data_IF_296745044169
#
_entry.id   IF_296745044169
#
_cell.length_a   1.000
_cell.length_b   1.000
_cell.length_c   1.000
_cell.angle_alpha   90.00
_cell.angle_beta   90.00
_cell.angle_gamma   90.00
#
_symmetry.space_group_name_H-M   'P 1'
#
loop_
_entity.id
_entity.type
_entity.pdbx_description
1 polymer ?
#
# COMPACT_ATOMS: atom_id res chain seq x y z
N UNK A 1 -8.63 1.79 -16.88
CA UNK A 1 -8.74 1.13 -17.71
C UNK A 1 -10.15 0.36 -17.29
N UNK A 2 -9.41 -0.89 -16.53
CA UNK A 2 -10.24 -2.01 -16.21
C UNK A 2 -11.48 -1.66 -15.15
N UNK A 3 -11.71 0.13 -14.89
CA UNK A 3 -12.35 0.07 -13.64
C UNK A 3 -13.45 -0.80 -14.12
N UNK A 4 -14.03 -1.12 -12.72
CA UNK A 4 -15.05 -2.46 -12.04
C UNK A 4 -15.42 -3.49 -13.57
N UNK A 5 -14.31 -3.81 -14.27
CA UNK A 5 -14.64 -4.72 -14.75
C UNK A 5 -14.34 -5.82 -14.15
N UNK A 6 -15.24 -6.13 -13.47
CA UNK A 6 -15.12 -7.61 -12.20
C UNK A 6 -14.63 -9.10 -12.91
N UNK A 7 -15.26 -9.62 -13.88
CA UNK A 7 -14.91 -10.65 -15.00
C UNK A 7 -13.76 -10.44 -15.70
N UNK A 8 -13.04 -9.62 -15.66
CA UNK A 8 -11.87 -9.34 -16.59
C UNK A 8 -10.77 -10.19 -15.75
N UNK A 9 -9.83 -11.18 -16.63
CA UNK A 9 -8.78 -11.92 -16.50
C UNK A 9 -8.09 -12.14 -17.56
N UNK A 10 -8.04 -11.62 -18.67
CA UNK A 10 -7.38 -11.69 -20.31
C UNK A 10 -5.95 -11.12 -19.92
N UNK A 11 -4.68 -12.06 -20.53
CA UNK A 11 -3.54 -11.93 -20.24
C UNK A 11 -3.02 -11.04 -20.88
N UNK A 12 -2.40 -9.96 -20.00
CA UNK A 12 -1.66 -8.45 -20.73
C UNK A 12 -0.38 -8.15 -20.25
N UNK A 13 -0.06 -9.54 -19.64
CA UNK A 13 1.70 -9.43 -19.63
C UNK A 13 2.53 -9.03 -20.42
N UNK A 14 2.23 -8.75 -21.70
CA UNK A 14 3.03 -8.89 -22.84
C UNK A 14 2.84 -6.83 -23.30
N UNK A 15 1.85 -6.66 -22.68
CA UNK A 15 1.82 -5.10 -22.90
C UNK A 15 2.83 -4.28 -22.65
N UNK A 16 2.99 -3.30 -23.63
CA UNK A 16 4.39 -2.42 -23.79
C UNK A 16 3.50 -1.06 -23.02
N UNK A 17 3.88 -0.99 -21.45
CA UNK A 17 3.37 -0.25 -20.56
C UNK A 17 4.77 1.17 -20.15
N UNK A 18 5.71 1.12 -20.99
CA UNK A 18 6.62 2.41 -20.36
C UNK A 18 6.43 3.42 -20.37
N UNK A 19 5.36 4.18 -21.53
CA UNK A 19 5.09 5.07 -21.75
C UNK A 19 4.06 5.96 -20.61
N UNK A 20 3.41 4.83 -20.04
CA UNK A 20 2.46 5.26 -19.16
C UNK A 20 2.90 5.81 -17.92
N UNK A 21 2.46 6.75 -17.24
CA UNK A 21 2.23 7.82 -15.84
C UNK A 21 1.23 7.35 -15.21
N UNK A 22 0.26 7.70 -15.00
CA UNK A 22 -0.86 7.22 -15.01
C UNK A 22 -1.42 5.65 -14.84
N UNK A 23 -1.63 5.00 -14.19
CA UNK A 23 -1.96 3.54 -13.61
C UNK A 23 -3.00 3.81 -12.42
N UNK A 24 -3.57 4.95 -12.33
CA UNK A 24 -4.51 5.19 -11.20
C UNK A 24 -5.78 4.33 -11.30
N UNK A 25 -6.15 3.82 -10.22
CA UNK A 25 -8.00 2.84 -10.60
C UNK A 25 -7.73 1.63 -11.89
N UNK A 26 -6.53 1.63 -12.24
CA UNK A 26 -6.70 1.04 -13.41
C UNK A 26 -7.35 -0.72 -13.19
N UNK A 27 -7.20 -1.39 -11.74
CA UNK A 27 -7.79 -2.96 -11.92
C UNK A 27 -8.64 -2.61 -10.58
N UNK A 28 -9.25 -1.11 -10.37
CA UNK A 28 -10.09 -0.95 -8.72
C UNK A 28 -11.46 -1.81 -9.56
N UNK A 29 -12.19 -2.11 -8.15
CA UNK A 29 -12.99 -3.19 -8.27
C UNK A 29 -12.81 -4.03 -9.63
N UNK A 30 -11.73 -4.72 -10.13
CA UNK A 30 -11.70 -5.84 -11.21
C UNK A 30 -11.61 -7.20 -10.28
N UNK A 31 -12.32 -7.55 -9.38
CA UNK A 31 -11.90 -8.69 -8.83
C UNK A 31 -11.70 -10.22 -8.82
N UNK A 32 -11.69 -10.93 -10.34
CA UNK A 32 -11.24 -11.91 -10.87
C UNK A 32 -9.46 -11.37 -11.34
N UNK A 33 -9.09 -10.61 -11.66
CA UNK A 33 -7.97 -10.31 -12.30
C UNK A 33 -7.10 -10.75 -11.28
N UNK A 34 -6.30 -11.74 -11.75
CA UNK A 34 -4.80 -12.43 -11.33
C UNK A 34 -4.08 -12.92 -12.57
N UNK A 35 -3.50 -11.84 -13.61
CA UNK A 35 -3.11 -12.52 -14.12
C UNK A 35 -1.22 -11.82 -14.04
N UNK A 36 -0.49 -12.13 -14.45
CA UNK A 36 1.10 -12.24 -14.35
C UNK A 36 1.09 -10.68 -15.26
N UNK A 37 1.52 -9.82 -14.34
CA UNK A 37 2.24 -8.31 -14.88
C UNK A 37 3.52 -7.96 -14.38
N UNK A 38 4.40 -8.61 -13.88
CA UNK A 38 5.25 -8.20 -12.80
C UNK A 38 6.47 -7.73 -14.03
N UNK A 39 6.58 -8.11 -15.75
CA UNK A 39 7.14 -7.70 -16.25
C UNK A 39 7.16 -6.17 -17.17
N UNK A 40 6.13 -5.77 -16.53
CA UNK A 40 5.86 -4.35 -17.04
C UNK A 40 6.49 -3.38 -16.31
N UNK A 41 7.36 -2.79 -17.45
CA UNK A 41 7.84 -1.34 -17.04
C UNK A 41 7.69 -0.45 -16.20
N UNK A 42 7.22 -0.14 -15.35
CA UNK A 42 6.32 1.00 -14.57
C UNK A 42 7.03 2.25 -14.32
N UNK A 43 8.30 2.53 -14.80
CA UNK A 43 9.34 3.26 -14.16
C UNK A 43 9.37 5.39 -14.87
N UNK A 44 8.25 4.87 -15.68
CA UNK A 44 7.60 6.42 -16.13
C UNK A 44 6.28 6.48 -15.24
N UNK A 45 5.58 6.04 -14.83
CA UNK A 45 4.43 5.64 -13.83
C UNK A 45 4.36 6.75 -12.13
N UNK A 46 3.65 7.89 -12.06
CA UNK A 46 3.77 8.48 -11.09
C UNK A 46 2.88 8.23 -10.01
N UNK A 47 1.84 8.00 -10.77
CA UNK A 47 0.25 7.49 -9.81
C UNK A 47 -0.22 6.44 -9.76
N UNK A 48 -0.38 5.58 -9.01
CA UNK A 48 -0.87 4.29 -8.40
C UNK A 48 -1.68 3.98 -7.70
N UNK A 49 -2.39 5.34 -7.47
CA UNK A 49 -3.97 5.24 -6.23
C UNK A 49 -4.57 4.46 -6.80
N UNK A 50 -5.36 3.73 -5.90
CA UNK A 50 -6.66 2.49 -6.22
C UNK A 50 -6.26 1.55 -7.42
N UNK A 51 -4.62 1.06 -7.87
CA UNK A 51 -4.39 0.53 -8.65
C UNK A 51 -5.38 -0.80 -8.42
N UNK A 52 -5.17 -1.52 -7.53
CA UNK A 52 -5.83 -2.81 -6.57
C UNK A 52 -6.60 -3.03 -6.27
N UNK A 53 -7.73 -1.82 -5.84
CA UNK A 53 -8.04 -1.51 -4.92
C UNK A 53 -9.87 -2.65 -5.10
N UNK A 54 -9.90 -3.34 -3.90
CA UNK A 54 -11.23 -4.04 -4.35
C UNK A 54 -11.01 -5.69 -5.02
N UNK A 55 -9.66 -5.39 -5.70
CA UNK A 55 -9.00 -6.34 -6.56
C UNK A 55 -9.05 -8.04 -5.81
N UNK A 56 -9.25 -8.70 -5.33
CA UNK A 56 -10.08 -9.58 -4.44
C UNK A 56 -9.05 -10.82 -4.40
N UNK A 57 -8.82 -11.14 -6.09
CA UNK A 57 -7.98 -12.44 -6.28
C UNK A 57 -6.66 -12.00 -6.79
N UNK A 58 -6.05 -11.00 -6.88
CA UNK A 58 -4.66 -10.60 -7.51
C UNK A 58 -4.01 -11.13 -6.07
N UNK A 59 -2.48 -11.81 -6.70
CA UNK A 59 -1.79 -12.02 -5.39
C UNK A 59 -0.41 -12.63 -6.72
N UNK A 60 0.00 -11.87 -7.53
CA UNK A 60 1.04 -12.26 -8.59
C UNK A 60 2.07 -11.36 -8.67
N UNK A 61 3.22 -12.02 -8.09
CA UNK A 61 4.55 -11.19 -8.12
C UNK A 61 4.30 -9.78 -9.04
N UNK A 62 5.08 -8.93 -8.46
CA UNK A 62 5.29 -7.03 -8.54
C UNK A 62 6.29 -6.83 -7.87
N UNK A 63 7.01 -7.86 -7.15
CA UNK A 63 8.59 -7.21 -6.48
C UNK A 63 9.54 -6.11 -7.27
N UNK A 64 9.64 -6.43 -7.88
CA UNK A 64 10.65 -6.08 -9.74
C UNK A 64 10.29 -5.06 -10.52
N UNK A 65 8.87 -4.17 -10.28
CA UNK A 65 8.64 -2.94 -10.34
C UNK A 65 9.51 -1.99 -10.00
N UNK A 66 9.98 -1.03 -10.93
CA UNK A 66 10.48 0.39 -10.48
C UNK A 66 10.04 1.52 -10.41
N UNK A 67 9.44 1.51 -8.76
CA UNK A 67 8.17 2.43 -8.41
C UNK A 67 9.18 3.69 -7.71
N UNK A 68 10.25 4.16 -8.23
CA UNK A 68 11.10 5.33 -7.65
C UNK A 68 10.30 6.54 -7.83
N UNK A 69 9.51 6.99 -8.96
CA UNK A 69 8.74 7.72 -9.22
C UNK A 69 7.49 7.74 -9.52
N UNK A 70 6.79 7.43 -8.64
CA UNK A 70 5.11 6.94 -7.88
C UNK A 70 5.52 7.86 -6.68
N UNK A 71 4.48 8.60 -6.72
CA UNK A 71 4.25 9.94 -5.78
C UNK A 71 3.03 9.52 -5.00
N UNK A 72 2.23 9.12 -5.51
CA UNK A 72 0.86 8.65 -4.87
C UNK A 72 -0.01 7.22 -5.08
N UNK A 73 0.54 6.06 -4.28
CA UNK A 73 -0.04 5.15 -3.81
C UNK A 73 -0.98 5.01 -2.93
N UNK A 74 -1.94 5.76 -2.56
CA UNK A 74 -3.61 5.81 -1.69
C UNK A 74 -3.96 5.20 -2.10
N UNK A 75 -4.64 4.00 -1.30
CA UNK A 75 -5.62 2.53 -2.11
C UNK A 75 -5.52 1.87 -2.40
N UNK A 76 -3.83 1.53 -3.04
CA UNK A 76 -3.27 0.92 -3.99
C UNK A 76 -4.03 -0.71 -3.89
N UNK A 77 -3.95 -1.06 -2.39
CA UNK A 77 -4.08 -2.81 -2.41
C UNK A 77 -5.48 -2.67 -1.41
N UNK A 78 -6.03 -1.08 -1.06
CA UNK A 78 -7.49 -1.53 -0.11
C UNK A 78 -8.15 -2.55 -0.62
N UNK A 79 -9.02 -3.50 0.11
CA UNK A 79 -9.52 -4.59 -0.19
C UNK A 79 -9.35 -5.45 -0.66
N UNK A 80 -7.41 -5.36 -1.23
CA UNK A 80 -6.90 -6.22 -1.50
C UNK A 80 -6.97 -7.59 -0.94
N UNK A 81 -7.90 -8.57 -0.69
CA UNK A 81 -7.83 -9.52 -0.13
C UNK A 81 -6.73 -10.28 0.13
N UNK A 82 -6.69 -11.10 -0.93
CA UNK A 82 -5.90 -12.15 -1.16
C UNK A 82 -4.14 -11.89 -1.30
N UNK A 83 -3.67 -10.16 -1.35
CA UNK A 83 -2.93 -9.82 -1.73
C UNK A 83 -1.77 -9.88 -0.70
N UNK A 84 -0.40 -10.71 -1.10
CA UNK A 84 0.96 -11.01 -0.07
C UNK A 84 1.84 -10.85 -1.09
N UNK A 85 2.52 -10.67 -1.66
CA UNK A 85 3.66 -10.87 -2.51
C UNK A 85 4.69 -9.69 -1.85
N UNK A 86 5.71 -10.04 -1.98
CA UNK A 86 6.99 -9.60 -1.64
C UNK A 86 7.38 -8.14 -2.41
N UNK A 87 6.87 -6.82 -1.45
CA UNK A 87 7.35 -5.58 -2.02
C UNK A 87 8.66 -4.80 -1.70
N UNK A 88 9.32 -5.28 -0.70
CA UNK A 88 9.72 -4.48 0.93
C UNK A 88 10.76 -3.67 -0.56
N UNK A 89 11.68 -4.39 -1.53
CA UNK A 89 12.41 -3.58 -2.22
C UNK A 89 12.39 -2.44 -2.95
N UNK A 90 10.93 -2.05 -3.21
CA UNK A 90 10.25 -1.14 -3.32
C UNK A 90 11.13 0.28 -3.15
N UNK A 91 11.60 1.00 -4.07
CA UNK A 91 12.13 2.86 -3.72
C UNK A 91 10.53 3.38 -3.62
N UNK A 92 10.27 3.89 -2.58
CA UNK A 92 9.37 4.80 -1.94
C UNK A 92 9.70 5.83 -1.80
N UNK A 93 10.84 6.20 -1.63
CA UNK A 93 11.28 7.80 -1.26
C UNK A 93 10.84 8.93 -2.11
N UNK A 94 10.00 8.79 -3.30
CA UNK A 94 9.14 9.68 -3.55
C UNK A 94 7.59 9.81 -3.58
N UNK A 95 7.28 9.27 -2.42
CA UNK A 95 5.75 8.96 -2.29
C UNK A 95 5.71 9.91 -1.13
N UNK A 96 4.43 10.35 -1.25
CA UNK A 96 4.11 11.95 -0.41
C UNK A 96 2.71 11.08 0.42
N UNK A 97 1.98 10.33 -0.72
CA UNK A 97 0.32 9.55 -0.13
C UNK A 97 0.58 8.25 0.23
N UNK A 98 -0.16 7.28 1.27
CA UNK A 98 0.23 6.62 1.59
C UNK A 98 -1.03 5.90 2.26
N UNK A 99 -2.01 6.53 2.32
CA UNK A 99 -3.52 6.40 3.24
C UNK A 99 -4.12 5.29 2.35
N UNK A 100 -4.56 4.55 3.66
CA UNK A 100 -5.50 3.49 3.35
C UNK A 100 -4.76 2.24 1.98
N UNK A 101 -3.43 2.80 2.48
CA UNK A 101 -2.54 1.49 1.35
C UNK A 101 -3.16 0.37 1.04
N UNK A 102 -3.03 -0.20 2.67
CA UNK A 102 -2.99 -1.70 2.98
C UNK A 102 -4.61 -1.92 3.84
N UNK A 103 -5.48 -0.95 3.81
CA UNK A 103 -6.79 -0.63 4.29
C UNK A 103 -7.45 -2.05 4.21
N UNK A 104 -8.31 -2.74 5.00
CA UNK A 104 -8.80 -3.59 4.97
C UNK A 104 -8.22 -5.33 4.50
N UNK A 105 -6.58 -5.55 4.00
CA UNK A 105 -5.73 -6.12 3.28
C UNK A 105 -5.14 -7.19 4.33
N UNK A 106 -6.48 -8.26 4.60
CA UNK A 106 -6.23 -9.18 5.38
C UNK A 106 -5.25 -10.36 5.82
N UNK A 107 -4.23 -10.36 4.33
CA UNK A 107 -3.20 -11.61 4.70
C UNK A 107 -2.14 -11.00 3.99
N UNK A 108 -1.77 -9.53 3.62
CA UNK A 108 -0.68 -8.97 3.40
C UNK A 108 0.18 -8.95 4.94
N UNK A 109 1.09 -9.63 5.06
CA UNK A 109 2.33 -9.70 5.97
C UNK A 109 3.89 -9.67 5.56
N UNK A 110 4.29 -9.10 4.41
CA UNK A 110 5.37 -9.18 3.96
C UNK A 110 6.11 -8.12 4.81
N UNK A 111 7.48 -7.79 4.76
CA UNK A 111 8.18 -6.95 5.48
C UNK A 111 8.81 -6.16 4.84
N UNK A 112 8.22 -4.54 4.96
CA UNK A 112 8.54 -3.09 4.26
C UNK A 112 8.94 -1.98 5.36
N UNK A 113 9.95 -2.44 6.47
CA UNK A 113 10.79 -2.16 7.32
C UNK A 113 12.05 -0.85 6.55
N UNK A 114 12.18 -1.36 5.60
CA UNK A 114 13.02 -0.95 5.04
C UNK A 114 12.93 0.11 3.76
N UNK A 115 11.46 0.62 3.81
CA UNK A 115 10.80 1.89 3.52
C UNK A 115 11.41 3.30 3.63
N UNK A 116 11.94 3.80 2.63
CA UNK A 116 12.59 4.97 3.09
C UNK A 116 10.93 6.02 2.74
N UNK A 117 10.63 6.32 4.26
CA UNK A 117 8.72 7.09 3.80
C UNK A 117 9.17 8.42 4.42
N UNK A 118 10.21 9.05 4.76
CA UNK A 118 10.53 10.32 5.04
C UNK A 118 10.11 11.64 4.08
N UNK A 119 9.20 10.91 3.01
CA UNK A 119 8.66 12.24 2.29
C UNK A 119 7.40 11.89 2.40
N UNK A 120 6.66 10.86 3.39
CA UNK A 120 5.22 10.62 3.53
C UNK A 120 4.44 11.67 4.42
N UNK A 121 2.96 12.30 3.97
CA UNK A 121 2.91 13.17 4.51
C UNK A 121 1.50 12.42 5.23
N UNK A 122 0.73 11.53 4.50
CA UNK A 122 -0.33 11.42 4.90
C UNK A 122 -0.59 9.91 4.93
N UNK A 123 -0.48 8.97 6.34
CA UNK A 123 -0.61 8.09 6.52
C UNK A 123 -2.12 7.45 7.50
N UNK A 124 -2.99 7.95 6.87
CA UNK A 124 -4.64 8.09 7.26
C UNK A 124 -4.70 6.73 7.23
N UNK A 125 -5.78 5.54 7.65
CA UNK A 125 -6.03 4.40 7.61
C UNK A 125 -4.94 3.54 6.71
N UNK A 126 -3.53 3.31 7.18
CA UNK A 126 -2.85 2.67 5.99
C UNK A 126 -2.90 1.21 6.41
N UNK A 127 -3.22 0.85 7.68
CA UNK A 127 -3.05 -0.70 8.09
C UNK A 127 -4.28 -0.96 8.94
N UNK A 128 -5.62 -0.03 8.83
CA UNK A 128 -6.94 -0.29 9.55
C UNK A 128 -7.52 -1.42 8.78
N UNK A 129 -7.93 -2.05 9.79
CA UNK A 129 -8.19 -3.56 9.92
C UNK A 129 -7.00 -4.50 8.52
N UNK A 130 -6.17 -4.32 8.66
CA UNK A 130 -4.63 -5.13 7.92
C UNK A 130 -4.87 -6.26 9.42
N UNK A 131 -5.79 -7.03 9.41
CA UNK A 131 -5.40 -7.99 10.87
C UNK A 131 -4.39 -9.31 10.37
N UNK A 132 -3.83 -9.33 9.39
CA UNK A 132 -2.24 -10.04 9.35
C UNK A 132 -1.18 -9.53 9.27
N UNK A 133 -1.08 -7.99 9.22
CA UNK A 133 0.70 -7.39 9.30
C UNK A 133 1.18 -7.26 10.81
N UNK A 134 1.96 -7.48 10.82
CA UNK A 134 2.92 -7.49 12.28
C UNK A 134 3.88 -7.72 11.87
N UNK A 135 4.74 -6.80 10.63
CA UNK A 135 6.27 -6.41 10.40
C UNK A 135 6.58 -5.48 11.12
N UNK A 136 8.09 -5.39 11.55
CA UNK A 136 9.02 -4.20 12.11
C UNK A 136 8.84 -3.06 11.74
N UNK A 137 8.74 -1.88 11.60
CA UNK A 137 8.34 -0.60 11.20
C UNK A 137 9.22 0.49 11.86
N UNK A 138 9.41 0.32 13.11
CA UNK A 138 9.58 1.23 14.33
C UNK A 138 10.91 2.32 13.15
N UNK A 139 12.07 1.45 12.44
CA UNK A 139 12.48 2.44 12.19
C UNK A 139 12.21 3.37 10.39
N UNK A 140 10.91 3.61 10.70
CA UNK A 140 10.94 4.34 10.14
C UNK A 140 10.99 5.95 10.10
N UNK A 141 11.24 6.89 8.88
CA UNK A 141 10.93 8.10 9.51
C UNK A 141 10.23 8.98 9.05
N UNK A 142 9.29 8.83 10.24
CA UNK A 142 7.67 9.55 10.25
C UNK A 142 7.74 11.33 10.18
N UNK A 143 8.96 11.51 10.13
CA UNK A 143 8.71 13.25 10.88
C UNK A 143 8.33 14.32 9.95
N UNK A 144 8.20 13.81 8.78
CA UNK A 144 7.16 14.91 7.93
C UNK A 144 5.68 14.01 7.76
N UNK A 145 5.00 12.97 8.75
CA UNK A 145 3.72 12.88 8.27
C UNK A 145 2.68 13.55 9.53
N UNK A 146 1.89 14.19 8.78
CA UNK A 146 0.94 15.45 9.36
C UNK A 146 -0.61 14.40 9.67
N UNK A 147 -1.01 13.35 9.14
CA UNK A 147 -2.00 12.49 9.12
C UNK A 147 -1.61 11.13 9.50
N UNK A 148 -2.37 10.69 10.28
CA UNK A 148 -1.83 9.37 10.96
C UNK A 148 -3.82 8.43 11.51
N UNK A 149 -4.55 9.49 11.29
CA UNK A 149 -5.90 9.30 11.52
C UNK A 149 -6.43 7.83 11.56
N UNK A 150 -6.81 6.82 12.59
CA UNK A 150 -7.27 5.51 12.15
C UNK A 150 -5.77 3.92 11.58
N UNK A 151 -4.89 5.00 11.43
CA UNK A 151 -4.00 4.13 11.15
C UNK A 151 -3.74 2.40 10.94
N UNK A 152 -4.08 1.98 12.40
CA UNK A 152 -4.06 0.45 12.76
C UNK A 152 -5.39 0.61 13.41
N UNK A 153 -6.40 1.13 13.48
CA UNK A 153 -7.64 0.90 13.30
C UNK A 153 -8.51 -0.73 13.45
N UNK A 154 -8.38 -1.39 13.98
CA UNK A 154 -8.89 -2.88 14.11
C UNK A 154 -7.76 -4.04 13.56
N UNK A 155 -6.25 -3.60 13.61
CA UNK A 155 -5.33 -4.21 13.27
C UNK A 155 -4.87 -5.23 13.93
N UNK A 156 -3.78 -5.74 14.06
CA UNK A 156 -3.28 -6.96 15.03
C UNK A 156 -2.21 -6.49 15.14
N UNK A 157 -1.47 -5.11 14.66
CA UNK A 157 0.04 -4.86 14.73
C UNK A 157 -0.11 -4.59 16.05
N UNK A 158 1.50 -5.04 16.77
CA UNK A 158 2.24 -4.79 18.02
C UNK A 158 4.18 -4.73 17.69
N UNK A 159 4.18 -4.02 16.73
CA UNK A 159 5.75 -3.47 16.55
C UNK A 159 5.57 -2.39 17.20
N UNK A 160 7.27 -2.01 17.83
CA UNK A 160 7.66 -1.12 18.25
C UNK A 160 7.62 0.03 17.44
N UNK A 161 7.11 1.13 18.09
CA UNK A 161 6.91 2.49 17.36
C UNK A 161 7.13 3.55 18.36
N UNK A 162 8.07 3.67 19.42
CA UNK A 162 8.16 4.25 20.56
C UNK A 162 9.34 5.57 20.30
N UNK A 163 10.08 5.32 18.79
CA UNK A 163 11.01 6.13 18.17
C UNK A 163 10.59 6.98 17.56
N UNK A 164 9.29 6.61 16.97
CA UNK A 164 8.87 7.81 15.99
C UNK A 164 8.50 9.15 16.30
N UNK A 165 9.19 10.24 15.40
CA UNK A 165 8.94 11.48 15.71
C UNK A 165 7.78 11.65 14.95
N UNK A 166 6.60 12.42 16.15
CA UNK A 166 5.40 12.28 15.54
C UNK A 166 5.00 14.14 15.45
N UNK A 167 6.05 14.50 15.67
CA UNK A 167 6.10 16.53 16.34
C UNK A 167 5.12 17.29 15.25
N UNK A 168 5.48 16.75 13.95
CA UNK A 168 4.51 17.01 12.98
C UNK A 168 2.92 16.93 12.98
N UNK A 169 2.82 15.41 13.21
CA UNK A 169 1.53 15.10 13.24
C UNK A 169 0.03 15.80 13.88
N UNK A 170 -0.71 16.14 12.97
CA UNK A 170 -1.82 17.20 13.37
C UNK A 170 -3.42 15.93 13.60
N UNK A 171 -3.11 14.98 13.44
CA UNK A 171 -4.59 14.38 13.76
C UNK A 171 -4.29 12.83 13.66
N UNK A 172 -3.93 12.54 15.27
CA UNK A 172 -4.06 10.67 15.11
C UNK A 172 -5.63 10.02 15.86
N UNK A 173 -6.54 10.46 15.20
CA UNK A 173 -7.61 9.64 15.93
C UNK A 173 -7.80 8.86 15.66
N UNK A 174 -8.16 7.73 16.83
CA UNK A 174 -8.41 6.56 16.62
C UNK A 174 -7.74 5.29 16.14
N UNK A 175 -6.06 6.07 15.96
CA UNK A 175 -5.10 5.47 15.61
C UNK A 175 -4.84 3.60 15.93
N UNK A 176 -4.96 3.37 17.19
CA UNK A 176 -5.07 2.28 17.97
C UNK A 176 -6.94 1.88 18.32
N UNK A 177 -7.54 2.11 17.76
CA UNK A 177 -9.00 1.98 17.86
C UNK A 177 -9.04 0.36 17.77
N UNK A 178 -9.79 -0.66 19.27
CA UNK A 178 -10.02 -1.78 18.90
C UNK A 178 -9.08 -2.54 18.40
N UNK A 179 -7.57 -2.07 18.55
CA UNK A 179 -6.62 -2.66 18.76
C UNK A 179 -6.10 -3.75 19.87
N UNK A 180 -6.25 -5.00 19.90
CA UNK A 180 -6.10 -5.40 20.93
C UNK A 180 -5.09 -6.19 21.11
N UNK A 181 -3.95 -5.98 19.76
CA UNK A 181 -2.60 -6.72 20.41
C UNK A 181 -1.52 -5.92 20.64
N UNK A 182 -2.38 -4.43 20.39
CA UNK A 182 -1.02 -3.15 20.41
C UNK A 182 -0.53 -2.73 22.26
N UNK A 183 0.97 -3.53 22.52
CA UNK A 183 1.45 -3.07 23.45
C UNK A 183 2.88 -2.46 23.94
N UNK A 184 3.14 -1.97 23.49
CA UNK A 184 4.82 -1.37 23.09
C UNK A 184 4.63 0.09 23.04
#
# INVERSE_FOLDING_TARGET
MFYNATVFNQPIGNWDVSSVTNMGMMFSNTENFNQPIGNWDVSSVTDMSYMFNNTNTFNKPIGNWNVSNVNNMSWMFADAKNFNQPIGNWVVSSVTDMSYMFNNTNTFNKPIGNWDVSNVTDMSYMFSKATAFNKPIGNWDVSNVTEMFMMFDRANFNGSIGDWDVSNVTDMGYMFSETNAFNK
#
